data_IF_036931046276
#
_entry.id   IF_036931046276
#
_cell.length_a   1.000
_cell.length_b   1.000
_cell.length_c   1.000
_cell.angle_alpha   90.00
_cell.angle_beta   90.00
_cell.angle_gamma   90.00
#
_symmetry.space_group_name_H-M   'P 1'
#
loop_
_entity.id
_entity.type
_entity.pdbx_description
1 polymer ?
#
# COMPACT_ATOMS: atom_id res chain seq x y z
N UNK A 1 26.07 17.05 15.26
CA UNK A 1 26.25 15.90 14.05
C UNK A 1 24.81 15.39 14.90
N UNK A 2 23.89 15.10 13.93
CA UNK A 2 22.49 14.25 13.91
C UNK A 2 22.64 12.79 14.14
N UNK A 3 22.87 12.12 14.97
CA UNK A 3 23.11 10.68 15.13
C UNK A 3 22.10 9.43 14.42
N UNK A 4 22.09 9.23 13.42
CA UNK A 4 20.97 8.30 12.65
C UNK A 4 20.84 7.50 13.47
N UNK A 5 19.80 7.06 13.49
CA UNK A 5 19.16 5.56 14.14
C UNK A 5 18.45 4.82 12.95
N UNK A 6 19.05 3.50 13.60
CA UNK A 6 19.02 2.53 12.37
C UNK A 6 17.36 2.05 12.97
N UNK A 7 16.24 1.93 11.68
CA UNK A 7 15.28 1.49 11.83
C UNK A 7 14.80 0.40 11.47
N UNK A 8 13.99 -0.13 12.17
CA UNK A 8 13.36 -1.70 12.13
C UNK A 8 12.70 -2.29 10.73
N UNK A 9 13.52 -3.07 10.23
CA UNK A 9 12.76 -3.57 9.17
C UNK A 9 11.74 -4.48 8.54
N UNK A 10 11.11 -4.83 10.09
CA UNK A 10 9.90 -5.72 10.35
C UNK A 10 8.95 -4.62 10.56
N UNK A 11 9.28 -3.68 12.14
CA UNK A 11 8.48 -2.41 11.77
C UNK A 11 7.99 -1.41 10.22
N UNK A 12 8.80 -1.16 9.73
CA UNK A 12 8.71 -0.49 8.64
C UNK A 12 7.94 -1.38 7.12
N UNK A 13 8.03 -2.66 7.09
CA UNK A 13 7.29 -3.68 6.51
C UNK A 13 5.62 -3.77 7.24
N UNK A 14 5.54 -3.62 8.31
CA UNK A 14 4.04 -3.65 8.90
C UNK A 14 3.36 -2.86 8.57
N UNK A 15 3.96 -1.48 8.82
CA UNK A 15 4.03 0.07 8.71
C UNK A 15 3.37 -0.04 6.97
N UNK A 16 4.64 -0.36 6.20
CA UNK A 16 3.82 -0.13 4.83
C UNK A 16 3.05 -1.04 4.59
N UNK A 17 2.51 -2.23 4.81
CA UNK A 17 1.49 -3.18 4.84
C UNK A 17 0.52 -2.60 5.07
N UNK A 18 0.16 -2.05 6.10
CA UNK A 18 -1.04 -1.05 6.61
C UNK A 18 -1.04 0.12 5.86
N UNK A 19 -0.30 1.00 5.18
CA UNK A 19 -0.53 1.74 4.28
C UNK A 19 -1.04 1.41 2.60
N UNK A 20 -0.19 0.25 2.52
CA UNK A 20 -1.13 -0.44 1.27
C UNK A 20 -2.72 -0.95 1.50
N UNK A 21 -2.94 -1.43 2.99
CA UNK A 21 -4.53 -1.45 2.87
C UNK A 21 -5.03 -0.15 2.96
N UNK A 22 -4.60 0.66 3.87
CA UNK A 22 -5.11 2.14 4.11
C UNK A 22 -5.48 2.43 2.10
N UNK A 23 -4.99 2.61 1.39
CA UNK A 23 -4.62 2.85 0.14
C UNK A 23 -5.60 1.67 -0.85
N UNK A 24 -5.58 0.40 -0.59
CA UNK A 24 -6.80 0.07 -1.15
C UNK A 24 -8.09 -0.01 -0.45
N UNK A 25 -8.48 0.29 0.74
CA UNK A 25 -9.80 0.86 0.52
C UNK A 25 -10.56 2.05 0.24
N UNK A 26 -8.86 3.46 0.16
CA UNK A 26 -9.53 4.32 -1.03
C UNK A 26 -9.87 4.02 -2.11
N UNK A 27 -9.13 3.23 -2.63
CA UNK A 27 -8.97 2.63 -4.22
C UNK A 27 -10.57 2.30 -4.20
N UNK A 28 -10.55 1.21 -3.38
CA UNK A 28 -12.12 0.38 -3.29
C UNK A 28 -13.84 1.64 -3.26
N UNK A 29 -13.15 2.68 -2.40
CA UNK A 29 -14.39 4.01 -2.34
C UNK A 29 -14.41 4.33 -3.67
N UNK A 30 -13.04 4.97 -4.28
CA UNK A 30 -13.55 5.46 -5.66
C UNK A 30 -13.44 5.11 -6.77
N UNK A 31 -13.24 3.83 -6.98
CA UNK A 31 -13.43 2.64 -7.84
C UNK A 31 -14.90 1.72 -8.26
N UNK A 32 -14.80 1.77 -6.94
CA UNK A 32 -16.10 1.06 -6.60
C UNK A 32 -15.80 0.09 -5.59
N UNK A 33 -16.98 -0.22 -5.01
CA UNK A 33 -17.03 -1.87 -4.03
C UNK A 33 -18.19 -2.56 -5.44
N UNK A 34 -17.96 -4.07 -5.54
CA UNK A 34 -19.04 -4.97 -5.74
C UNK A 34 -20.62 -4.15 -5.18
N UNK A 35 -21.03 -4.22 -6.21
CA UNK A 35 -22.52 -3.51 -5.76
C UNK A 35 -23.12 -2.03 -5.49
N UNK A 36 -22.13 -1.27 -5.22
CA UNK A 36 -22.08 -0.25 -4.67
C UNK A 36 -21.85 1.38 -5.45
N UNK A 37 -22.37 2.11 -5.69
CA UNK A 37 -22.22 3.25 -6.20
C UNK A 37 -20.76 4.00 -6.16
N UNK A 38 -19.62 4.18 -7.36
CA UNK A 38 -18.38 4.68 -6.76
C UNK A 38 -18.47 6.04 -7.66
N UNK A 39 -17.94 6.83 -6.92
CA UNK A 39 -17.22 8.03 -7.34
C UNK A 39 -17.15 8.04 -9.08
N UNK A 40 -16.28 7.19 -9.74
CA UNK A 40 -16.05 7.10 -11.16
C UNK A 40 -17.33 6.81 -11.32
N UNK A 41 -18.09 5.69 -11.05
CA UNK A 41 -19.27 4.97 -11.91
C UNK A 41 -20.25 6.36 -11.60
N UNK A 42 -20.49 7.27 -10.74
CA UNK A 42 -21.07 8.43 -11.16
C UNK A 42 -21.20 9.15 -11.69
N UNK A 43 -19.47 9.62 -12.01
CA UNK A 43 -19.27 10.96 -13.16
C UNK A 43 -18.89 10.25 -14.22
N UNK A 44 -18.67 8.87 -14.81
CA UNK A 44 -18.65 8.57 -15.82
C UNK A 44 -18.81 6.62 -16.30
N UNK A 45 -20.04 6.67 -16.02
CA UNK A 45 -20.32 5.47 -16.33
C UNK A 45 -19.15 4.25 -16.66
N UNK A 46 -18.33 4.19 -15.09
CA UNK A 46 -17.40 3.09 -15.52
C UNK A 46 -17.48 1.65 -15.32
N UNK A 47 -17.18 0.49 -15.85
CA UNK A 47 -17.49 -0.52 -16.05
C UNK A 47 -17.11 -1.14 -14.14
N UNK A 48 -17.89 -2.04 -13.37
CA UNK A 48 -17.70 -2.66 -12.28
C UNK A 48 -16.54 -3.09 -12.85
N UNK A 49 -15.51 -3.18 -11.67
CA UNK A 49 -14.40 -3.93 -11.53
C UNK A 49 -14.37 -5.44 -10.67
N UNK A 50 -14.32 -6.48 -11.55
CA UNK A 50 -14.86 -7.89 -10.92
C UNK A 50 -14.47 -8.17 -9.77
N UNK A 51 -14.97 -8.64 -8.71
CA UNK A 51 -14.14 -9.43 -7.60
C UNK A 51 -12.31 -10.13 -7.48
N UNK A 52 -12.47 -10.89 -8.63
CA UNK A 52 -11.11 -11.50 -9.18
C UNK A 52 -10.07 -10.27 -8.95
N UNK A 53 -10.12 -8.95 -9.73
CA UNK A 53 -9.37 -8.20 -9.97
C UNK A 53 -9.63 -7.12 -8.17
N UNK A 54 -10.38 -6.99 -7.94
CA UNK A 54 -10.31 -6.45 -6.74
C UNK A 54 -9.43 -7.49 -5.52
N UNK A 55 -9.46 -8.26 -5.52
CA UNK A 55 -8.26 -9.35 -4.48
C UNK A 55 -6.80 -9.35 -5.29
N UNK A 56 -6.93 -9.26 -6.45
CA UNK A 56 -5.80 -8.74 -7.27
C UNK A 56 -4.85 -7.63 -6.43
N UNK A 57 -5.74 -6.28 -6.61
CA UNK A 57 -5.12 -5.28 -6.42
C UNK A 57 -5.22 -5.31 -5.09
N UNK A 58 -6.05 -5.72 -4.18
CA UNK A 58 -5.88 -6.04 -2.54
C UNK A 58 -3.88 -6.33 -2.40
N UNK A 59 -4.16 -7.69 -2.63
CA UNK A 59 -2.63 -8.20 -2.26
C UNK A 59 -1.21 -7.50 -2.88
N UNK A 60 -1.46 -6.92 -4.06
CA UNK A 60 -0.80 -5.93 -5.08
C UNK A 60 -0.14 -4.92 -4.17
N UNK A 61 -1.05 -4.13 -3.51
CA UNK A 61 -1.53 -2.92 -2.74
C UNK A 61 -0.26 -3.27 -1.26
N UNK A 62 -0.96 -4.33 -0.58
CA UNK A 62 -1.00 -4.96 0.77
C UNK A 62 0.55 -5.16 0.86
N UNK A 63 1.02 -6.27 -0.17
CA UNK A 63 1.99 -6.88 -0.33
C UNK A 63 3.47 -5.79 -0.80
N UNK A 64 2.93 -5.17 -1.99
CA UNK A 64 3.43 -4.43 -2.59
C UNK A 64 4.03 -2.94 -1.57
N UNK A 65 3.12 -2.14 -0.33
CA UNK A 65 3.39 -1.41 0.57
C UNK A 65 4.43 -1.95 1.41
N UNK A 66 4.24 -3.34 1.72
CA UNK A 66 5.21 -3.75 2.41
C UNK A 66 6.44 -4.25 1.98
N UNK A 67 6.73 -4.83 0.96
CA UNK A 67 7.88 -4.64 0.40
C UNK A 67 8.50 -3.18 0.23
N UNK A 68 7.90 -2.43 -0.28
CA UNK A 68 8.38 -0.68 -0.50
C UNK A 68 8.91 -0.51 1.14
N UNK A 69 8.03 -0.94 2.17
CA UNK A 69 8.54 -0.39 3.82
C UNK A 69 9.72 -1.32 4.10
N UNK A 70 9.78 -2.54 3.69
CA UNK A 70 10.94 -3.15 3.95
C UNK A 70 12.36 -2.41 2.95
N UNK A 71 12.03 -2.21 1.55
CA UNK A 71 13.24 -2.18 0.87
C UNK A 71 13.59 -0.22 1.70
N UNK A 72 12.72 0.66 2.04
CA UNK A 72 13.56 1.66 2.75
C UNK A 72 13.94 1.39 3.84
N UNK A 73 13.52 0.53 4.69
CA UNK A 73 14.42 0.43 5.81
C UNK A 73 15.77 -0.08 5.41
N UNK A 74 16.24 -1.08 4.84
CA UNK A 74 17.17 -1.86 4.17
C UNK A 74 18.45 -0.45 3.61
N UNK A 75 17.59 0.05 2.61
CA UNK A 75 18.75 0.71 2.08
C UNK A 75 18.84 2.16 2.94
N UNK A 76 18.13 2.58 3.98
CA UNK A 76 17.85 3.30 4.84
C UNK A 76 19.19 2.84 5.89
N UNK A 77 19.32 1.53 6.39
CA UNK A 77 20.11 1.00 7.36
C UNK A 77 21.56 1.12 6.50
N UNK A 78 21.69 0.91 5.78
CA UNK A 78 22.54 0.75 4.45
C UNK A 78 23.23 1.89 4.36
N UNK A 79 22.65 2.97 4.00
CA UNK A 79 23.27 4.51 3.44
C UNK A 79 24.10 5.05 5.01
N UNK A 80 23.72 4.63 6.49
CA UNK A 80 23.82 5.07 7.56
C UNK A 80 25.24 4.07 8.49
N UNK A 81 25.15 3.29 7.33
CA UNK A 81 26.39 1.89 7.86
C UNK A 81 25.76 1.39 9.16
N UNK A 82 24.53 1.16 9.56
CA UNK A 82 24.42 0.14 10.66
C UNK A 82 23.87 -1.25 9.56
N UNK A 83 24.14 -2.30 10.65
CA UNK A 83 24.28 -3.51 10.36
C UNK A 83 22.59 -3.84 9.71
#
# INVERSE_FOLDING_TARGET
MVKYHPVSPDGLTKTGAIVGLIWWALALGWHGMMGMPSMMGLLYSYPYMSMMMQSLVFVLLVGGGALTGWLVAVVYNRSIGAK
#
